data_IF_268682716897
#
_entry.id   IF_268682716897
#
_cell.length_a   1.000
_cell.length_b   1.000
_cell.length_c   1.000
_cell.angle_alpha   90.00
_cell.angle_beta   90.00
_cell.angle_gamma   90.00
#
_symmetry.space_group_name_H-M   'P 1'
#
loop_
_entity.id
_entity.type
_entity.pdbx_description
1 polymer ?
#
# COMPACT_ATOMS: atom_id res chain seq x y z
N UNK A 1 -19.82 14.86 -13.52
CA UNK A 1 -21.27 15.54 -12.86
C UNK A 1 -21.09 14.47 -11.19
N UNK A 2 -20.36 14.31 -10.70
CA UNK A 2 -20.48 13.77 -9.10
C UNK A 2 -21.20 13.06 -8.38
N UNK A 3 -21.30 12.01 -9.69
CA UNK A 3 -22.44 11.03 -9.26
C UNK A 3 -21.84 10.02 -7.93
N UNK A 4 -20.30 9.59 -8.20
CA UNK A 4 -20.12 8.72 -7.32
C UNK A 4 -18.36 9.67 -6.69
N UNK A 5 -18.70 8.94 -5.61
CA UNK A 5 -17.33 9.76 -5.03
C UNK A 5 -15.94 9.15 -4.81
N UNK A 6 -16.21 7.72 -5.17
CA UNK A 6 -15.09 6.80 -4.86
C UNK A 6 -15.40 5.30 -5.50
N UNK A 7 -14.63 4.51 -5.52
CA UNK A 7 -14.70 3.22 -6.61
C UNK A 7 -13.67 2.31 -5.48
N UNK A 8 -14.15 0.99 -5.88
CA UNK A 8 -14.07 -0.37 -5.15
C UNK A 8 -12.46 -0.95 -5.98
N UNK A 9 -11.45 -0.69 -6.00
CA UNK A 9 -10.71 -1.49 -6.58
C UNK A 9 -9.95 -2.67 -6.32
N UNK A 10 -10.80 -3.36 -5.12
CA UNK A 10 -10.60 -4.81 -4.36
C UNK A 10 -11.58 -5.14 -3.68
N UNK A 11 -12.06 -6.23 -4.20
CA UNK A 11 -13.51 -6.51 -3.52
C UNK A 11 -13.25 -8.05 -3.71
N UNK A 12 -14.19 -8.67 -2.49
CA UNK A 12 -14.02 -10.09 -2.01
C UNK A 12 -12.47 -10.48 -2.55
N UNK A 13 -12.24 -11.97 -3.23
CA UNK A 13 -10.73 -12.22 -3.80
C UNK A 13 -10.45 -11.32 -5.14
N UNK A 14 -11.02 -10.48 -5.53
CA UNK A 14 -10.76 -10.12 -6.36
C UNK A 14 -9.77 -8.74 -6.61
N UNK A 15 -8.67 -8.46 -7.28
CA UNK A 15 -8.16 -6.56 -7.39
C UNK A 15 -8.42 -6.49 -8.94
N UNK A 16 -8.49 -5.32 -9.02
CA UNK A 16 -9.33 -4.79 -10.57
C UNK A 16 -8.12 -3.20 -10.73
N UNK A 17 -6.46 -3.91 -11.26
CA UNK A 17 -6.07 -2.32 -11.16
C UNK A 17 -6.23 -2.10 -12.55
N UNK A 18 -6.25 -2.47 -13.34
CA UNK A 18 -7.21 -1.35 -14.92
C UNK A 18 -7.53 -0.93 -14.40
N UNK A 19 -8.25 -0.21 -13.30
CA UNK A 19 -9.29 0.59 -13.19
C UNK A 19 -8.64 1.64 -12.79
N UNK A 20 -7.60 1.73 -11.68
CA UNK A 20 -6.74 2.44 -11.07
C UNK A 20 -6.45 3.92 -11.76
N UNK A 21 -6.04 4.38 -13.07
CA UNK A 21 -5.90 5.20 -13.65
C UNK A 21 -6.96 6.09 -13.91
N UNK A 22 -8.09 5.47 -14.03
CA UNK A 22 -9.62 6.53 -14.53
C UNK A 22 -9.67 6.81 -13.45
N UNK A 23 -9.84 5.95 -12.21
CA UNK A 23 -10.01 6.32 -10.70
C UNK A 23 -9.05 7.75 -10.14
N UNK A 24 -7.88 7.90 -10.48
CA UNK A 24 -7.36 8.70 -10.52
C UNK A 24 -7.64 10.07 -11.05
N UNK A 25 -7.90 10.18 -12.71
CA UNK A 25 -8.30 10.81 -13.39
C UNK A 25 -9.30 11.86 -12.87
N UNK A 26 -10.39 11.04 -12.25
CA UNK A 26 -11.33 11.70 -12.20
C UNK A 26 -10.97 11.69 -10.80
N UNK A 27 -10.54 12.21 -9.55
CA UNK A 27 -10.04 12.53 -8.11
C UNK A 27 -11.04 11.73 -7.33
N UNK A 28 -11.19 10.10 -7.75
CA UNK A 28 -12.04 9.73 -6.82
C UNK A 28 -11.07 8.67 -5.67
N UNK A 29 -12.34 8.77 -4.70
CA UNK A 29 -10.93 8.02 -3.93
C UNK A 29 -11.04 6.32 -4.36
N UNK A 30 -10.16 5.41 -3.47
CA UNK A 30 -9.90 4.52 -4.01
C UNK A 30 -10.44 3.63 -2.61
N UNK A 31 -10.78 2.34 -2.83
CA UNK A 31 -11.49 1.67 -1.81
C UNK A 31 -11.11 0.29 -1.23
N UNK A 32 -11.41 -0.58 -0.67
CA UNK A 32 -11.33 -2.09 -0.75
C UNK A 32 -11.97 -2.63 0.40
N UNK A 33 -12.84 -3.52 -0.36
CA UNK A 33 -13.84 -4.60 0.73
C UNK A 33 -13.78 -5.36 0.83
N UNK A 34 -14.25 -6.53 1.56
CA UNK A 34 -14.81 -7.81 1.91
C UNK A 34 -15.64 -8.50 0.97
N UNK A 35 -17.02 -7.34 0.53
CA UNK A 35 -18.26 -8.24 0.12
C UNK A 35 -18.19 -10.08 0.82
N UNK A 36 -18.37 -9.49 2.37
CA UNK A 36 -18.67 -10.68 2.97
C UNK A 36 -20.24 -10.88 2.80
N UNK A 37 -20.79 -11.91 3.25
CA UNK A 37 -22.17 -12.45 3.33
C UNK A 37 -22.19 -13.21 4.76
N UNK A 38 -21.05 -13.76 5.29
CA UNK A 38 -21.45 -14.34 6.42
C UNK A 38 -20.16 -13.89 7.65
N UNK A 39 -19.87 -14.79 8.49
CA UNK A 39 -18.24 -14.09 9.24
C UNK A 39 -17.19 -13.80 8.46
N UNK A 40 -16.60 -12.56 9.12
CA UNK A 40 -15.39 -12.61 8.16
C UNK A 40 -13.96 -13.98 8.61
N UNK A 41 -14.45 -14.58 9.60
CA UNK A 41 -13.50 -15.94 9.82
C UNK A 41 -13.81 -16.94 8.92
N UNK A 42 -14.86 -16.69 8.46
CA UNK A 42 -15.43 -17.97 7.70
C UNK A 42 -14.74 -17.82 6.12
N UNK A 43 -14.56 -16.58 5.76
CA UNK A 43 -14.78 -16.07 4.43
C UNK A 43 -13.38 -15.94 4.21
N UNK A 44 -12.36 -15.00 4.93
CA UNK A 44 -10.71 -15.13 5.30
C UNK A 44 -10.04 -15.70 6.68
N UNK A 45 -10.06 -17.04 6.65
CA UNK A 45 -9.31 -17.83 7.28
C UNK A 45 -7.74 -18.17 6.75
N UNK A 46 -7.69 -17.57 5.59
CA UNK A 46 -6.25 -17.89 5.43
C UNK A 46 -5.10 -16.98 6.23
N UNK A 47 -4.02 -17.52 6.46
CA UNK A 47 -2.97 -17.02 7.32
C UNK A 47 -1.74 -15.94 6.42
N UNK A 48 -2.38 -16.74 5.08
CA UNK A 48 -1.12 -16.07 4.33
C UNK A 48 -1.38 -14.86 3.67
N UNK A 49 -2.62 -14.32 4.17
CA UNK A 49 -3.29 -12.71 3.64
C UNK A 49 -4.14 -11.92 4.01
N UNK A 50 -3.67 -10.88 4.35
CA UNK A 50 -5.18 -9.72 5.11
C UNK A 50 -6.02 -9.81 4.00
N UNK A 51 -7.07 -10.16 4.20
CA UNK A 51 -8.56 -9.69 3.65
C UNK A 51 -8.67 -8.18 3.21
N UNK A 52 -9.37 -7.81 2.41
CA UNK A 52 -9.61 -6.41 1.72
C UNK A 52 -9.99 -5.54 2.77
N UNK A 53 -9.81 -4.31 2.61
CA UNK A 53 -9.75 -2.94 2.96
C UNK A 53 -8.73 -1.77 3.20
N UNK A 54 -9.99 -0.66 3.61
CA UNK A 54 -9.87 0.54 3.14
C UNK A 54 -8.97 1.28 4.47
N UNK A 55 -7.95 1.30 3.83
CA UNK A 55 -6.83 2.29 5.09
C UNK A 55 -7.24 4.02 4.84
N UNK A 56 -7.85 4.61 6.07
CA UNK A 56 -8.55 5.95 5.42
C UNK A 56 -7.47 7.03 6.13
N UNK A 57 -6.66 8.21 5.97
CA UNK A 57 -5.74 9.03 6.72
C UNK A 57 -6.09 10.16 6.71
N UNK A 58 -6.96 10.30 8.07
CA UNK A 58 -7.75 11.10 8.76
C UNK A 58 -7.01 11.71 10.16
N UNK A 59 -7.07 12.96 9.79
CA UNK A 59 -6.15 14.05 10.35
C UNK A 59 -7.02 13.81 12.30
N UNK A 60 -7.67 13.24 12.53
CA UNK A 60 -8.85 13.16 13.69
C UNK A 60 -9.45 12.04 13.88
N UNK A 61 -10.12 11.60 14.59
CA UNK A 61 -10.78 10.23 14.66
C UNK A 61 -12.26 10.98 14.70
N UNK A 62 -13.25 11.47 14.46
CA UNK A 62 -14.44 12.26 13.86
C UNK A 62 -15.07 11.94 12.63
N UNK A 63 -16.17 12.37 12.46
CA UNK A 63 -17.02 11.76 10.83
C UNK A 63 -16.38 12.91 9.93
N UNK A 64 -16.40 14.23 10.70
CA UNK A 64 -16.21 15.21 9.61
C UNK A 64 -14.27 14.89 9.36
N UNK A 65 -13.60 14.48 10.34
CA UNK A 65 -12.03 14.06 9.84
C UNK A 65 -12.29 12.80 8.72
N UNK A 66 -12.99 11.71 8.99
CA UNK A 66 -12.99 11.05 7.70
C UNK A 66 -13.90 11.12 6.60
N UNK A 67 -15.07 11.86 6.48
CA UNK A 67 -15.42 12.67 5.39
C UNK A 67 -14.35 13.75 4.40
N UNK A 68 -13.41 14.21 5.27
CA UNK A 68 -12.60 14.86 4.81
C UNK A 68 -11.55 14.20 3.91
N UNK A 69 -10.99 13.16 5.08
CA UNK A 69 -9.83 12.11 4.46
C UNK A 69 -10.32 11.59 2.99
N UNK A 70 -11.54 11.14 2.81
CA UNK A 70 -12.51 10.36 1.76
C UNK A 70 -12.49 11.77 0.44
N UNK A 71 -12.98 12.70 0.77
CA UNK A 71 -13.01 14.02 -0.48
C UNK A 71 -11.81 14.13 -0.45
N UNK A 72 -10.75 14.03 0.07
CA UNK A 72 -9.30 14.76 -0.18
C UNK A 72 -8.65 13.14 -0.86
N UNK A 73 -9.18 11.79 -1.11
CA UNK A 73 -8.94 10.97 -1.60
C UNK A 73 -7.51 10.58 -1.01
N UNK A 74 -7.38 10.49 0.23
CA UNK A 74 -6.27 10.03 1.36
C UNK A 74 -6.95 8.45 2.03
N UNK A 75 -7.09 7.58 0.95
CA UNK A 75 -7.55 6.39 0.65
C UNK A 75 -6.26 5.57 0.55
N UNK A 76 -5.79 4.84 0.61
CA UNK A 76 -5.27 3.36 0.40
C UNK A 76 -6.61 2.00 0.14
N UNK A 77 -6.40 1.23 -0.63
CA UNK A 77 -6.84 -0.29 -0.56
C UNK A 77 -5.79 -1.08 -0.49
N UNK A 78 -5.96 -2.16 0.62
CA UNK A 78 -5.21 -2.74 1.25
C UNK A 78 -5.99 -4.16 1.23
N UNK A 79 -5.27 -5.30 0.45
CA UNK A 79 -5.99 -6.78 0.03
C UNK A 79 -4.82 -7.53 -0.21
N UNK A 80 -4.92 -8.91 0.10
CA UNK A 80 -4.16 -9.81 -0.23
C UNK A 80 -2.38 -9.42 -0.18
N UNK A 81 -2.20 -8.91 0.80
CA UNK A 81 -0.82 -7.95 0.90
C UNK A 81 -0.21 -7.22 -0.25
N UNK A 82 -1.11 -6.19 -0.94
CA UNK A 82 -1.27 -5.66 -2.11
C UNK A 82 -1.78 -4.13 -1.08
N UNK A 83 -0.93 -3.04 -1.93
CA UNK A 83 -1.72 -1.71 -1.69
C UNK A 83 -1.81 -0.99 -2.49
N UNK A 84 -2.82 -0.44 -2.90
CA UNK A 84 -3.48 0.52 -4.10
C UNK A 84 -3.69 1.96 -3.51
N UNK A 85 -2.91 2.98 -4.20
CA UNK A 85 -3.66 3.99 -4.04
C UNK A 85 -3.00 5.22 -4.94
N UNK A 86 -2.58 6.86 -4.62
CA UNK A 86 -1.93 7.72 -4.81
C UNK A 86 -0.69 7.24 -4.81
N UNK A 87 -0.15 7.55 -5.84
CA UNK A 87 1.58 7.64 -6.08
C UNK A 87 2.09 8.29 -4.44
N UNK A 88 1.80 9.27 -3.92
CA UNK A 88 3.18 10.16 -2.96
C UNK A 88 2.46 9.39 -2.14
N UNK A 89 1.02 9.03 -1.28
CA UNK A 89 0.52 8.62 -0.55
C UNK A 89 0.95 6.95 -0.02
N UNK A 90 1.36 6.32 -0.96
CA UNK A 90 1.82 4.75 -1.15
C UNK A 90 3.40 4.92 -0.91
N UNK A 91 4.22 5.99 -0.89
CA UNK A 91 5.64 6.61 -0.67
C UNK A 91 5.89 6.87 0.68
N UNK A 92 4.73 7.63 1.21
CA UNK A 92 4.64 8.31 2.49
C UNK A 92 4.51 7.05 3.54
N UNK A 93 3.54 6.36 3.43
CA UNK A 93 2.74 5.26 4.22
C UNK A 93 4.19 4.14 3.88
N UNK A 94 5.05 3.69 2.96
CA UNK A 94 5.98 2.76 2.63
C UNK A 94 7.22 3.07 3.58
N UNK A 95 7.28 4.66 3.53
CA UNK A 95 8.46 5.39 4.53
C UNK A 95 8.35 5.16 6.09
N UNK A 96 6.87 5.54 6.10
CA UNK A 96 6.56 5.80 7.71
C UNK A 96 6.58 4.02 8.22
N UNK A 97 6.74 3.00 7.40
CA UNK A 97 6.35 2.09 7.70
C UNK A 97 7.95 1.30 8.18
N UNK A 98 8.74 1.93 7.61
CA UNK A 98 10.20 1.44 8.12
C UNK A 98 10.90 2.42 8.75
N UNK A 99 12.27 1.49 9.12
CA UNK A 99 13.20 2.07 10.21
C UNK A 99 14.69 1.18 9.20
N UNK A 100 15.45 2.44 8.86
CA UNK A 100 16.49 2.63 8.18
C UNK A 100 17.35 2.93 9.16
N UNK A 101 18.74 2.22 9.38
CA UNK A 101 19.83 2.06 10.04
C UNK A 101 21.21 2.15 9.27
N UNK A 102 21.99 3.13 8.79
CA UNK A 102 23.12 3.21 8.39
C UNK A 102 24.20 1.78 9.15
N UNK A 103 25.15 1.22 7.84
CA UNK A 103 26.12 0.07 8.72
C UNK A 103 27.10 0.21 8.18
N UNK A 104 27.31 1.25 6.78
CA UNK A 104 28.49 1.24 5.64
C UNK A 104 28.24 2.85 4.88
N UNK A 105 29.14 3.03 4.10
CA UNK A 105 28.44 4.23 2.79
C UNK A 105 27.97 3.34 1.95
N UNK A 106 27.77 1.57 1.68
CA UNK A 106 27.37 0.98 0.70
C UNK A 106 26.20 0.30 1.32
N UNK A 107 25.93 -0.17 2.76
CA UNK A 107 24.92 -0.82 3.35
C UNK A 107 24.63 -0.25 4.19
N UNK A 108 23.00 -0.74 4.49
CA UNK A 108 21.88 -0.03 5.62
C UNK A 108 21.05 -1.55 5.85
N UNK A 109 20.65 -1.36 7.24
CA UNK A 109 19.76 -2.03 7.25
C UNK A 109 18.44 -2.08 7.59
N UNK A 110 16.83 -2.46 6.63
CA UNK A 110 15.91 -1.98 6.51
C UNK A 110 14.89 -3.02 7.46
N UNK A 111 14.20 -2.05 7.93
CA UNK A 111 12.99 -2.47 9.11
C UNK A 111 11.96 -2.48 8.49
N UNK A 112 11.01 -3.11 8.42
CA UNK A 112 9.82 -3.24 8.60
C UNK A 112 8.93 -3.29 9.88
N UNK A 113 7.99 -2.44 10.11
CA UNK A 113 7.64 -2.04 11.70
C UNK A 113 5.91 -2.52 11.47
N UNK A 114 5.51 -3.06 10.62
CA UNK A 114 4.28 -3.20 10.23
C UNK A 114 3.79 -4.41 9.61
N UNK A 115 2.88 -4.89 10.02
CA UNK A 115 1.80 -6.05 9.63
C UNK A 115 1.47 -6.29 8.24
N UNK A 116 2.52 -5.11 7.23
CA UNK A 116 2.26 -5.32 5.86
C UNK A 116 3.50 -5.50 5.31
N UNK A 117 3.94 -6.76 4.60
CA UNK A 117 4.48 -7.44 3.76
C UNK A 117 4.91 -6.67 2.66
N UNK A 118 6.40 -6.08 2.25
CA UNK A 118 6.80 -6.08 0.85
C UNK A 118 7.61 -6.63 0.24
N UNK A 119 7.34 -6.24 -1.31
CA UNK A 119 8.72 -7.26 -2.16
C UNK A 119 9.63 -5.67 -2.57
N UNK A 120 10.32 -5.89 -2.69
CA UNK A 120 11.51 -4.73 -3.13
C UNK A 120 12.11 -5.08 -4.19
N UNK A 121 12.01 -4.26 -4.92
CA UNK A 121 13.14 -4.43 -5.81
C UNK A 121 14.01 -3.32 -6.58
N UNK A 122 15.59 -3.75 -6.30
CA UNK A 122 16.66 -2.50 -6.85
C UNK A 122 16.76 -2.65 -8.35
N UNK A 123 17.52 -1.65 -9.03
CA UNK A 123 17.76 -2.16 -10.41
C UNK A 123 19.13 -3.08 -10.60
N UNK A 124 18.54 -3.62 -11.42
CA UNK A 124 19.55 -5.26 -11.79
C UNK A 124 19.59 -6.06 -10.72
N UNK A 125 18.82 -5.95 -9.87
CA UNK A 125 18.64 -7.45 -8.82
C UNK A 125 17.51 -7.80 -8.98
N UNK A 126 17.30 -9.20 -8.39
CA UNK A 126 16.16 -10.02 -8.13
C UNK A 126 15.46 -9.25 -7.11
N UNK A 127 13.49 -9.45 -7.23
CA UNK A 127 13.09 -9.07 -6.14
C UNK A 127 14.00 -10.11 -4.21
N UNK A 128 13.03 -9.48 -3.32
CA UNK A 128 13.65 -9.50 -2.45
C UNK A 128 12.18 -9.08 -1.77
N UNK A 129 11.63 -10.43 -0.47
CA UNK A 129 10.80 -10.06 0.28
C UNK A 129 11.45 -9.33 1.51
N UNK A 130 10.60 -7.94 2.36
CA UNK A 130 10.71 -7.84 3.63
C UNK A 130 9.71 -8.19 4.23
N UNK A 131 9.35 -9.39 4.86
CA UNK A 131 8.57 -9.88 5.77
C UNK A 131 7.81 -8.94 7.31
N UNK A 132 6.78 -9.11 7.48
CA UNK A 132 6.21 -7.79 8.68
C UNK A 132 7.17 -8.46 9.86
N UNK A 133 7.70 -7.18 10.21
CA UNK A 133 8.16 -6.97 11.06
C UNK A 133 9.53 -8.04 11.61
N UNK A 134 10.04 -7.82 10.07
CA UNK A 134 11.15 -8.42 9.77
C UNK A 134 12.58 -7.35 9.40
N UNK A 135 13.62 -7.58 9.48
CA UNK A 135 14.63 -6.86 9.31
C UNK A 135 15.84 -7.67 8.18
N UNK A 136 15.94 -6.59 6.95
CA UNK A 136 17.18 -7.30 5.99
C UNK A 136 18.24 -6.56 5.54
N UNK A 137 19.40 -7.59 5.42
CA UNK A 137 20.07 -5.98 5.16
C UNK A 137 20.11 -5.54 3.84
N UNK A 138 20.76 -4.15 3.38
CA UNK A 138 20.36 -4.39 2.32
C UNK A 138 21.98 -3.64 1.69
N UNK A 139 22.46 -3.63 0.24
CA UNK A 139 23.84 -3.16 -0.12
C UNK A 139 23.44 -2.48 -1.37
N UNK A 140 24.37 -1.65 -1.68
CA UNK A 140 24.20 -0.21 -2.91
C UNK A 140 23.23 0.78 -2.26
N UNK A 141 22.21 1.36 -3.37
CA UNK A 141 21.66 2.55 -3.00
C UNK A 141 20.27 2.28 -2.32
N UNK A 142 19.69 3.27 -1.98
CA UNK A 142 18.55 3.18 -1.22
C UNK A 142 17.47 3.26 -2.06
N UNK A 143 17.32 3.14 -3.47
CA UNK A 143 16.52 3.18 -4.60
C UNK A 143 15.84 2.09 -4.29
N UNK A 144 14.89 1.84 -4.88
CA UNK A 144 13.30 0.74 -5.11
C UNK A 144 12.53 1.08 -5.60
N UNK A 145 11.80 -0.21 -6.02
CA UNK A 145 10.36 -0.35 -6.87
C UNK A 145 10.01 -1.20 -5.87
N UNK A 146 9.00 -1.03 -5.15
CA UNK A 146 7.76 -1.57 -4.38
C UNK A 146 6.97 -2.17 -5.44
N UNK A 147 7.23 -3.54 -5.55
CA UNK A 147 6.32 -4.35 -6.31
C UNK A 147 4.67 -4.90 -6.14
N UNK A 148 4.64 -4.86 -4.59
CA UNK A 148 3.49 -5.24 -4.62
C UNK A 148 2.58 -3.77 -4.14
N UNK A 149 3.02 -2.82 -4.12
CA UNK A 149 1.99 -1.83 -4.33
C UNK A 149 2.02 -0.58 -5.86
N UNK A 150 0.79 -0.25 -5.55
CA UNK A 150 0.25 0.07 -7.22
C UNK A 150 -0.49 1.17 -7.22
N UNK A 151 0.40 2.05 -7.91
CA UNK A 151 -0.51 3.26 -8.54
C UNK A 151 -0.87 3.64 -10.06
N UNK A 152 -1.12 2.42 -10.58
CA UNK A 152 -1.64 2.91 -11.83
C UNK A 152 -1.50 0.95 -11.91
N UNK A 153 -2.25 1.23 -13.46
CA UNK A 153 -2.48 -0.39 -13.58
C UNK A 153 -1.37 -1.59 -14.00
N UNK A 154 -0.30 -0.76 -14.34
CA UNK A 154 1.00 -1.81 -13.88
C UNK A 154 2.28 -0.61 -13.35
N UNK A 155 1.77 0.52 -12.65
CA UNK A 155 2.67 1.30 -12.13
C UNK A 155 3.05 0.74 -10.16
N UNK A 156 4.44 0.62 -10.28
CA UNK A 156 5.38 0.73 -8.65
C UNK A 156 5.08 1.98 -8.25
N UNK A 157 5.11 2.15 -7.57
CA UNK A 157 5.86 3.67 -6.84
C UNK A 157 7.17 2.89 -5.91
N UNK A 158 8.18 4.32 -6.95
CA UNK A 158 9.74 4.36 -6.49
C UNK A 158 10.16 5.31 -5.10
N UNK A 159 10.40 4.24 -4.06
CA UNK A 159 11.23 4.87 -3.47
C UNK A 159 12.21 4.93 -2.93
N UNK A 160 12.91 6.48 -2.67
CA UNK A 160 14.49 6.23 -2.44
C UNK A 160 14.36 6.62 -0.60
N UNK A 161 15.67 5.86 -0.08
CA UNK A 161 16.02 6.15 1.20
C UNK A 161 17.67 6.56 1.16
N UNK A 162 17.52 8.50 1.47
CA UNK A 162 18.93 8.99 1.72
C UNK A 162 19.62 8.55 3.53
N UNK A 163 20.81 8.43 3.10
CA UNK A 163 21.63 7.86 4.84
C UNK A 163 23.07 8.16 4.42
#
# INVERSE_FOLDING_TARGET
>A
EGLIDGVEVMNFYEFYPGIIDRVRERNLFIAANTDIHASTAEDFNSEDYMRPMTLIFASERTENGLREALESGRTLAFGFNTLCGEEQLLKDFFKASMKVNKVSENAFMLTNKTSVPYTLRQEGKNPVALAPFSTIRVEGSGNFVVLNMFCGKEKHPEVEFAF
#
